data_IF_336771330731
#
_entry.id   IF_336771330731
#
_cell.length_a   1.000
_cell.length_b   1.000
_cell.length_c   1.000
_cell.angle_alpha   90.00
_cell.angle_beta   90.00
_cell.angle_gamma   90.00
#
_symmetry.space_group_name_H-M   'P 1'
#
loop_
_entity.id
_entity.type
_entity.pdbx_description
1 polymer ?
#
# COMPACT_ATOMS: atom_id res chain seq x y z
N UNK A 1 -6.99 -31.08 19.91
CA UNK A 1 -8.32 -31.13 19.95
C UNK A 1 -9.06 -29.81 19.78
N UNK A 2 -8.88 -28.66 18.93
CA UNK A 2 -9.81 -27.62 18.91
C UNK A 2 -11.22 -27.74 19.55
N UNK A 3 -11.53 -27.12 20.41
CA UNK A 3 -13.33 -27.35 20.86
C UNK A 3 -14.07 -27.09 19.81
N UNK A 4 -15.12 -27.97 19.04
CA UNK A 4 -16.18 -27.47 18.06
C UNK A 4 -17.19 -26.40 19.11
N UNK A 5 -17.40 -26.18 18.24
CA UNK A 5 -18.47 -24.96 18.30
C UNK A 5 -18.17 -23.80 18.62
N UNK A 6 -17.33 -22.89 17.73
CA UNK A 6 -17.85 -21.53 17.88
C UNK A 6 -18.87 -21.43 16.78
N UNK A 7 -19.43 -20.02 17.14
CA UNK A 7 -21.04 -19.89 16.73
C UNK A 7 -20.70 -19.43 15.04
N UNK A 8 -19.39 -18.91 15.00
CA UNK A 8 -19.19 -17.70 13.80
C UNK A 8 -18.19 -19.34 13.00
N UNK A 9 -18.40 -19.92 11.71
CA UNK A 9 -18.06 -20.51 11.45
C UNK A 9 -17.94 -19.09 9.66
N UNK A 10 -17.20 -18.47 9.74
CA UNK A 10 -16.66 -17.62 9.17
C UNK A 10 -15.33 -18.45 8.10
N UNK A 11 -15.58 -17.92 7.01
CA UNK A 11 -14.99 -18.84 5.59
C UNK A 11 -13.49 -18.19 5.87
N UNK A 12 -12.25 -19.23 6.15
CA UNK A 12 -11.00 -18.19 6.77
C UNK A 12 -10.92 -17.15 5.63
N UNK A 13 -9.44 -16.89 6.07
CA UNK A 13 -8.99 -15.82 4.96
C UNK A 13 -8.95 -16.01 3.83
N UNK A 14 -9.15 -15.51 2.86
CA UNK A 14 -8.52 -15.89 1.36
C UNK A 14 -7.09 -14.83 0.88
N UNK A 15 -6.14 -15.44 0.51
CA UNK A 15 -5.32 -14.90 -0.06
C UNK A 15 -5.81 -14.14 -1.60
N UNK A 16 -6.14 -12.76 -2.24
CA UNK A 16 -6.15 -12.33 -3.37
C UNK A 16 -5.27 -11.77 -3.81
N UNK A 17 -4.81 -11.54 -5.05
CA UNK A 17 -4.23 -10.84 -6.18
C UNK A 17 -4.53 -9.30 -6.44
N UNK A 18 -3.30 -8.39 -6.53
CA UNK A 18 -3.65 -7.13 -6.33
C UNK A 18 -4.48 -7.28 -7.96
N UNK A 19 -5.66 -5.95 -8.10
CA UNK A 19 -6.35 -5.99 -9.64
C UNK A 19 -4.99 -4.96 -10.42
N UNK A 20 -4.43 -4.77 -10.26
CA UNK A 20 -3.25 -4.17 -10.57
C UNK A 20 -2.37 -5.34 -11.41
N UNK A 21 -2.31 -6.13 -10.52
CA UNK A 21 -1.30 -7.55 -10.82
C UNK A 21 -2.17 -8.40 -11.61
N UNK A 22 -3.51 -8.55 -11.66
CA UNK A 22 -4.07 -9.55 -12.84
C UNK A 22 -3.93 -8.65 -14.24
N UNK A 23 -4.15 -6.85 -14.53
CA UNK A 23 -4.08 -6.83 -15.71
C UNK A 23 -2.78 -6.76 -16.13
N UNK A 24 -2.06 -6.71 -15.47
CA UNK A 24 -0.23 -6.46 -15.70
C UNK A 24 0.11 -7.87 -16.36
N UNK A 25 -0.56 -9.13 -15.85
CA UNK A 25 -0.25 -10.36 -16.16
C UNK A 25 -1.14 -10.61 -17.61
N UNK A 26 -1.76 -9.94 -18.32
CA UNK A 26 -2.16 -9.99 -20.12
C UNK A 26 -1.49 -9.38 -20.93
N UNK A 27 0.00 -8.71 -20.18
CA UNK A 27 1.05 -8.03 -20.82
C UNK A 27 1.98 -9.50 -21.14
N UNK A 28 2.47 -9.76 -22.29
CA UNK A 28 3.17 -10.60 -23.14
C UNK A 28 4.74 -10.24 -22.04
N UNK A 29 5.21 -11.71 -22.16
CA UNK A 29 6.31 -11.57 -21.05
C UNK A 29 7.62 -10.97 -22.14
N UNK A 30 7.78 -9.93 -21.23
CA UNK A 30 9.21 -9.67 -22.10
C UNK A 30 10.57 -10.28 -21.52
N UNK A 31 11.23 -10.30 -22.54
CA UNK A 31 12.14 -11.99 -23.30
C UNK A 31 13.51 -10.96 -22.63
N UNK A 32 13.41 -10.69 -20.81
CA UNK A 32 14.77 -10.04 -20.53
C UNK A 32 15.29 -10.80 -19.26
N UNK A 33 16.17 -10.20 -18.61
CA UNK A 33 16.54 -10.30 -17.47
C UNK A 33 15.41 -10.01 -16.27
N UNK A 34 15.16 -10.52 -15.41
CA UNK A 34 14.59 -10.14 -14.22
C UNK A 34 15.42 -8.39 -13.14
N UNK A 35 13.84 -7.65 -13.62
CA UNK A 35 14.53 -6.38 -13.33
C UNK A 35 14.72 -6.18 -11.72
N UNK A 36 15.88 -5.72 -10.99
CA UNK A 36 15.53 -6.16 -9.56
C UNK A 36 15.92 -4.07 -9.02
N UNK A 37 14.22 -4.16 -8.54
CA UNK A 37 13.79 -2.98 -7.96
C UNK A 37 13.10 -2.77 -6.43
N UNK A 38 13.44 -1.43 -6.09
CA UNK A 38 13.24 -1.21 -4.63
C UNK A 38 11.99 -0.28 -4.85
N UNK A 39 11.21 -0.88 -4.00
CA UNK A 39 9.76 0.27 -3.52
C UNK A 39 10.49 1.43 -2.38
N UNK A 40 10.43 2.48 -2.22
CA UNK A 40 10.61 3.51 -1.46
C UNK A 40 9.14 3.80 -0.21
N UNK A 41 9.26 3.81 0.72
CA UNK A 41 7.55 4.31 1.34
C UNK A 41 7.10 5.83 0.76
N UNK A 42 6.08 5.63 0.65
CA UNK A 42 4.99 6.32 -0.13
C UNK A 42 4.87 7.12 1.06
N UNK A 43 5.24 8.53 0.99
CA UNK A 43 4.79 9.97 1.90
C UNK A 43 3.14 9.99 1.86
N UNK A 44 2.62 10.76 2.56
CA UNK A 44 1.42 11.71 2.73
C UNK A 44 1.93 12.85 2.49
N UNK A 45 1.36 13.76 1.62
CA UNK A 45 2.27 15.02 1.17
C UNK A 45 0.98 15.75 1.00
N UNK A 46 -0.69 15.43 1.33
CA UNK A 46 -1.85 16.20 1.21
C UNK A 46 -2.37 17.22 2.56
N UNK A 47 -1.32 16.82 3.35
CA UNK A 47 -1.06 18.07 4.86
C UNK A 47 -2.23 17.51 5.49
N UNK A 48 -3.64 17.17 4.70
CA UNK A 48 -4.99 16.92 5.35
C UNK A 48 -4.97 16.15 6.88
N UNK A 49 -5.54 16.70 7.65
CA UNK A 49 -6.01 15.72 9.15
C UNK A 49 -7.53 16.03 8.95
N UNK A 50 -8.15 14.96 9.32
CA UNK A 50 -9.84 15.28 9.85
C UNK A 50 -9.73 16.10 10.90
N UNK A 51 -10.48 17.16 10.68
CA UNK A 51 -11.18 18.05 11.50
C UNK A 51 -12.00 17.04 12.27
N UNK A 52 -11.76 17.01 13.75
CA UNK A 52 -12.59 16.44 14.64
C UNK A 52 -13.05 16.90 15.73
N UNK A 53 -14.49 17.35 15.65
CA UNK A 53 -14.91 17.99 17.12
C UNK A 53 -15.48 17.14 17.70
N UNK A 54 -14.96 15.91 18.05
CA UNK A 54 -15.32 15.08 19.18
C UNK A 54 -13.77 13.88 18.92
N UNK A 55 -13.41 14.13 20.64
CA UNK A 55 -12.31 12.84 20.34
C UNK A 55 -11.46 12.84 19.35
N UNK A 56 -9.95 13.19 20.29
CA UNK A 56 -8.57 13.30 19.50
C UNK A 56 -8.55 11.68 19.01
N UNK A 57 -9.18 11.56 17.83
CA UNK A 57 -8.53 10.47 16.73
C UNK A 57 -7.59 11.22 15.46
N UNK A 58 -6.78 11.39 15.88
CA UNK A 58 -5.76 11.77 14.57
C UNK A 58 -6.13 11.03 13.61
N UNK A 59 -7.18 10.85 12.69
CA UNK A 59 -7.09 9.98 11.95
C UNK A 59 -7.10 10.29 10.42
N UNK A 60 -5.71 9.73 9.98
CA UNK A 60 -5.31 9.67 8.80
C UNK A 60 -6.52 9.89 7.97
N UNK A 61 -6.90 10.89 7.29
CA UNK A 61 -8.18 10.75 5.19
C UNK A 61 -7.23 9.89 4.82
N UNK A 62 -6.14 9.60 4.68
CA UNK A 62 -5.39 8.57 3.42
C UNK A 62 -4.65 7.77 3.79
N UNK A 63 -4.81 6.36 3.08
CA UNK A 63 -3.92 4.92 3.48
C UNK A 63 -2.48 5.59 2.88
N UNK A 64 -1.63 4.80 4.71
CA UNK A 64 -0.47 5.14 4.38
C UNK A 64 0.58 3.74 4.49
N UNK A 65 -0.17 2.53 3.66
CA UNK A 65 0.77 1.80 3.22
C UNK A 65 0.43 1.81 1.47
N UNK A 66 0.48 3.25 0.90
CA UNK A 66 0.46 2.13 -0.86
C UNK A 66 1.86 1.82 -1.59
N UNK A 67 2.45 1.83 -0.49
CA UNK A 67 3.71 1.57 -1.22
C UNK A 67 3.74 -0.31 -0.74
N UNK A 68 2.70 -0.74 0.09
CA UNK A 68 2.82 -1.97 0.28
C UNK A 68 2.19 -2.54 -1.31
N UNK A 69 0.88 -1.93 -1.51
CA UNK A 69 0.30 -2.56 -2.88
C UNK A 69 1.13 -2.58 -4.21
N UNK A 70 2.13 -1.50 -4.31
CA UNK A 70 3.21 -1.49 -5.18
C UNK A 70 3.64 -2.55 -5.20
N UNK A 71 4.29 -2.95 -3.90
CA UNK A 71 5.12 -3.68 -3.72
C UNK A 71 3.95 -5.14 -4.05
N UNK A 72 3.40 -5.18 -3.50
CA UNK A 72 2.42 -7.05 -4.22
C UNK A 72 1.85 -7.09 -5.61
N UNK A 73 2.01 -5.84 -6.27
CA UNK A 73 1.59 -5.75 -7.61
C UNK A 73 3.01 -6.07 -8.68
N UNK A 74 3.89 -5.62 -8.52
CA UNK A 74 5.23 -5.96 -9.01
C UNK A 74 5.78 -7.32 -8.64
N UNK A 75 5.41 -7.94 -7.52
CA UNK A 75 5.56 -9.46 -7.25
C UNK A 75 4.73 -10.22 -7.99
N UNK A 76 3.41 -10.12 -8.19
CA UNK A 76 2.45 -10.46 -8.75
C UNK A 76 2.63 -10.35 -10.47
N UNK A 77 3.28 -9.42 -10.41
CA UNK A 77 3.42 -9.46 -12.48
C UNK A 77 4.14 -10.28 -13.02
N UNK A 78 3.78 -10.92 -14.16
CA UNK A 78 4.16 -11.66 -15.09
C UNK A 78 4.45 -12.85 -13.86
N UNK A 79 3.53 -13.45 -13.50
CA UNK A 79 3.62 -14.44 -12.57
C UNK A 79 4.62 -14.79 -11.51
N UNK A 80 5.14 -13.70 -11.68
CA UNK A 80 6.21 -13.20 -10.09
C UNK A 80 7.86 -13.40 -11.03
N UNK A 81 7.87 -13.71 -11.82
CA UNK A 81 9.16 -13.13 -12.90
C UNK A 81 9.74 -11.89 -13.74
N UNK A 82 8.74 -10.85 -13.95
CA UNK A 82 9.53 -9.85 -14.21
C UNK A 82 10.67 -8.99 -13.00
N UNK A 83 9.80 -8.96 -11.76
CA UNK A 83 10.59 -8.37 -10.68
C UNK A 83 11.11 -9.00 -10.03
N UNK A 84 12.71 -8.25 -9.56
CA UNK A 84 12.94 -9.06 -8.08
C UNK A 84 13.02 -7.98 -7.00
N UNK A 85 11.76 -7.78 -5.83
CA UNK A 85 11.51 -6.38 -5.26
C UNK A 85 12.87 -6.71 -4.28
N UNK A 86 13.32 -5.61 -4.13
CA UNK A 86 14.23 -5.83 -2.53
C UNK A 86 13.52 -4.76 -1.49
N UNK A 87 13.99 -4.98 -0.09
CA UNK A 87 13.75 -4.43 1.03
C UNK A 87 14.53 -2.94 0.90
N UNK A 88 13.55 -2.13 1.17
CA UNK A 88 14.24 -0.92 1.33
C UNK A 88 13.18 0.09 1.88
N UNK A 89 11.87 -0.58 2.47
CA UNK A 89 10.97 0.74 3.14
C UNK A 89 11.32 0.41 4.66
N UNK A 90 11.92 -0.81 5.04
CA UNK A 90 12.09 -1.29 6.52
C UNK A 90 13.87 -1.37 6.44
N UNK A 91 15.15 -0.75 5.70
CA UNK A 91 16.34 -1.63 5.36
C UNK A 91 16.85 -1.23 6.89
N UNK A 92 16.33 -0.41 7.43
CA UNK A 92 17.22 -0.32 8.69
C UNK A 92 16.87 -1.78 9.59
N UNK A 93 15.80 -2.30 9.63
CA UNK A 93 15.22 -3.71 10.36
C UNK A 93 16.15 -4.57 9.91
N UNK A 94 16.07 -4.86 8.63
CA UNK A 94 17.37 -5.79 7.72
C UNK A 94 19.12 -5.51 8.11
N UNK A 95 19.06 -4.58 8.11
CA UNK A 95 20.46 -3.80 9.00
C UNK A 95 20.69 -4.52 10.01
N UNK A 96 19.64 -4.61 11.08
CA UNK A 96 19.66 -4.64 12.21
C UNK A 96 20.14 -6.43 12.74
N UNK A 97 19.07 -6.77 11.91
CA UNK A 97 18.85 -8.88 11.99
C UNK A 97 20.27 -9.18 11.11
N UNK A 98 20.83 -8.94 10.21
CA UNK A 98 22.46 -9.06 9.31
C UNK A 98 23.45 -8.37 10.33
N UNK A 99 23.04 -7.48 11.42
CA UNK A 99 24.59 -7.45 12.43
C UNK A 99 24.19 -8.07 13.76
N UNK A 100 22.95 -8.38 13.85
CA UNK A 100 22.90 -9.41 15.04
C UNK A 100 23.51 -10.89 14.43
N UNK A 101 22.84 -11.31 13.44
CA UNK A 101 23.47 -12.51 13.04
C UNK A 101 24.94 -12.53 12.90
N UNK A 102 25.65 -11.68 12.76
CA UNK A 102 26.85 -11.45 12.16
C UNK A 102 27.50 -11.37 13.37
N UNK A 103 27.01 -10.56 14.56
CA UNK A 103 27.59 -10.69 16.19
C UNK A 103 27.43 -11.97 16.61
N UNK A 104 26.90 -12.59 16.67
CA UNK A 104 26.34 -14.10 17.15
C UNK A 104 27.24 -15.47 16.60
N UNK A 105 27.44 -15.02 15.31
CA UNK A 105 28.40 -15.83 14.26
C UNK A 105 29.25 -16.00 14.56
N UNK A 106 29.84 -14.67 14.85
CA UNK A 106 31.45 -14.19 15.79
C UNK A 106 31.80 -14.84 16.73
N UNK A 107 31.21 -14.90 17.33
CA UNK A 107 30.69 -15.02 19.53
C UNK A 107 31.06 -16.47 19.01
N UNK A 108 30.05 -17.10 18.46
CA UNK A 108 30.06 -18.52 18.54
C UNK A 108 30.62 -19.73 17.66
N UNK A 109 31.35 -19.12 16.61
CA UNK A 109 31.56 -19.82 15.60
C UNK A 109 32.74 -19.12 15.13
N UNK A 110 33.43 -18.00 15.80
CA UNK A 110 34.74 -17.42 15.39
C UNK A 110 34.55 -16.41 14.45
N UNK A 111 35.67 -15.95 14.15
CA UNK A 111 35.92 -13.64 13.58
C UNK A 111 35.03 -13.94 12.28
N UNK A 112 35.95 -15.18 11.53
CA UNK A 112 36.03 -15.13 10.27
C UNK A 112 34.27 -15.86 9.63
N UNK A 113 33.82 -16.67 10.41
CA UNK A 113 32.96 -17.37 10.23
C UNK A 113 31.22 -16.16 10.09
N UNK A 114 31.04 -15.54 10.96
CA UNK A 114 29.90 -14.46 10.23
C UNK A 114 29.88 -13.97 9.38
N UNK A 115 30.85 -14.12 8.04
CA UNK A 115 30.90 -12.69 6.97
C UNK A 115 30.56 -14.08 5.77
N UNK A 116 30.77 -15.71 5.91
CA UNK A 116 30.98 -16.12 5.13
C UNK A 116 29.21 -16.49 5.18
N UNK A 117 28.34 -16.59 6.45
CA UNK A 117 27.19 -16.70 6.15
C UNK A 117 25.78 -16.23 5.83
N UNK A 118 26.42 -14.99 5.79
CA UNK A 118 25.20 -13.61 4.63
C UNK A 118 25.93 -13.28 3.97
N UNK A 119 25.74 -13.64 2.81
CA UNK A 119 25.57 -13.20 1.33
C UNK A 119 25.08 -11.68 1.04
N UNK A 120 26.02 -11.17 0.26
CA UNK A 120 25.75 -9.81 0.08
C UNK A 120 24.45 -9.39 -0.66
N UNK A 121 23.91 -8.05 -0.62
CA UNK A 121 22.36 -7.38 -0.65
C UNK A 121 22.48 -7.47 -1.70
N UNK A 122 21.72 -7.74 -2.28
CA UNK A 122 21.25 -7.12 -3.80
C UNK A 122 20.92 -5.70 -4.03
N UNK A 123 21.32 -5.17 -5.44
CA UNK A 123 21.52 -3.90 -5.85
C UNK A 123 19.81 -3.69 -6.75
N UNK A 124 19.60 -2.81 -6.21
CA UNK A 124 18.22 -2.20 -7.14
C UNK A 124 18.69 -1.91 -8.27
N UNK A 125 18.53 -2.08 -9.20
CA UNK A 125 18.48 -1.49 -10.86
C UNK A 125 17.32 -0.27 -10.68
N UNK A 126 16.48 0.03 -10.54
CA UNK A 126 15.08 1.04 -10.27
C UNK A 126 14.72 0.85 -8.98
N UNK A 127 14.21 2.59 -8.65
CA UNK A 127 13.95 2.93 -7.99
C UNK A 127 12.91 3.32 -7.88
N UNK A 128 11.41 2.89 -7.25
CA UNK A 128 10.10 3.21 -6.88
C UNK A 128 9.67 4.03 -5.92
N UNK A 129 9.92 5.37 -6.39
CA UNK A 129 9.09 6.70 -5.49
C UNK A 129 7.96 6.86 -5.47
N UNK A 130 7.01 7.48 -4.56
CA UNK A 130 5.76 8.28 -4.84
C UNK A 130 4.68 8.55 -3.16
N UNK A 131 4.41 9.41 -3.83
CA UNK A 131 3.50 10.73 -2.40
C UNK A 131 1.76 10.28 -3.03
N UNK A 132 1.16 10.14 -2.00
CA UNK A 132 -0.43 11.07 -2.25
C UNK A 132 -0.09 12.52 -2.12
N UNK A 133 -0.87 13.40 -3.31
CA UNK A 133 -0.01 14.95 -3.28
C UNK A 133 -1.88 15.51 -3.58
N UNK A 134 -2.78 15.05 -3.16
CA UNK A 134 -3.52 15.51 -3.63
C UNK A 134 -4.83 14.55 -2.48
N UNK A 135 -6.18 15.06 -1.94
CA UNK A 135 -6.65 14.52 -1.03
C UNK A 135 -8.13 15.52 -1.11
N UNK A 136 -9.06 15.42 -1.80
CA UNK A 136 -10.31 16.73 -1.74
C UNK A 136 -11.20 15.72 -1.17
N UNK A 137 -12.09 15.76 -0.06
CA UNK A 137 -13.42 15.46 0.65
C UNK A 137 -14.80 16.57 0.30
N UNK A 138 -15.33 16.34 -1.00
CA UNK A 138 -16.47 17.27 -1.02
C UNK A 138 -17.54 16.11 -0.15
N UNK A 139 -18.72 16.76 0.50
CA UNK A 139 -19.77 16.49 0.80
C UNK A 139 -20.62 16.98 -0.02
N UNK A 140 -21.03 16.24 -0.51
CA UNK A 140 -22.46 16.81 -1.22
C UNK A 140 -23.78 16.18 -0.81
N UNK A 141 -24.45 17.23 -0.14
CA UNK A 141 -25.93 16.81 0.82
C UNK A 141 -27.31 16.70 -0.95
N UNK A 142 -27.38 15.90 -1.07
CA UNK A 142 -28.61 15.80 -1.53
C UNK A 142 -29.87 15.96 -0.82
N UNK A 143 -30.37 16.59 -0.94
CA UNK A 143 -31.79 17.25 -0.38
C UNK A 143 -32.80 16.99 -0.89
N UNK A 144 -33.42 16.23 -1.41
CA UNK A 144 -35.03 16.27 -1.94
C UNK A 144 -35.47 15.74 -0.58
N UNK A 145 -35.56 16.01 0.25
CA UNK A 145 -36.20 15.50 1.25
C UNK A 145 -38.33 15.54 1.77
N UNK A 146 -38.90 14.38 0.78
CA UNK A 146 -40.02 14.85 0.88
C UNK A 146 -40.40 14.29 2.22
N UNK A 147 -41.17 15.01 3.27
CA UNK A 147 -41.54 14.20 4.22
C UNK A 147 -42.73 13.77 3.98
N UNK A 148 -43.25 12.85 4.22
CA UNK A 148 -44.90 12.42 4.10
C UNK A 148 -44.66 11.95 5.68
N UNK A 149 -45.94 12.43 6.45
CA UNK A 149 -46.27 11.95 7.82
C UNK A 149 -45.18 11.67 8.46
N UNK A 150 -44.43 12.30 8.93
CA UNK A 150 -43.40 12.48 10.04
C UNK A 150 -42.06 11.28 9.68
N UNK A 151 -41.80 10.86 8.18
CA UNK A 151 -40.65 9.96 7.92
C UNK A 151 -39.83 10.75 6.96
N UNK A 152 -38.71 10.92 6.96
CA UNK A 152 -38.13 11.34 6.24
C UNK A 152 -36.93 10.14 5.79
N UNK A 153 -36.64 10.73 4.55
CA UNK A 153 -35.38 9.57 3.68
C UNK A 153 -34.01 10.93 3.31
N UNK A 154 -33.25 10.71 4.31
CA UNK A 154 -32.24 11.69 4.01
C UNK A 154 -31.45 11.28 3.20
N UNK A 155 -30.72 11.27 1.90
CA UNK A 155 -29.39 11.06 1.28
C UNK A 155 -28.45 11.85 1.28
N UNK A 156 -27.20 11.04 2.03
CA UNK A 156 -26.34 11.87 2.04
C UNK A 156 -25.06 11.28 1.13
N UNK A 157 -24.75 12.35 0.15
CA UNK A 157 -23.77 11.78 -1.18
C UNK A 157 -21.93 12.46 -0.90
N UNK A 158 -21.27 11.45 -1.00
CA UNK A 158 -20.17 12.25 -0.67
C UNK A 158 -18.79 11.27 -1.60
N UNK A 159 -18.21 12.46 -2.27
CA UNK A 159 -17.07 12.33 -2.82
C UNK A 159 -15.94 12.27 -2.94
N UNK A 160 -14.86 12.19 -2.94
CA UNK A 160 -13.18 12.11 -1.87
C UNK A 160 -12.73 11.99 -3.20
N UNK A 161 -12.18 12.61 -3.53
CA UNK A 161 -10.39 12.79 -4.50
C UNK A 161 -9.85 12.44 -3.78
N UNK A 162 -8.58 11.01 -4.39
CA UNK A 162 -7.40 10.77 -4.64
C UNK A 162 -6.76 10.88 -5.28
N UNK A 163 -4.95 11.81 -5.46
CA UNK A 163 -4.53 12.23 -6.62
C UNK A 163 -3.18 11.42 -5.84
N UNK A 164 -2.47 10.57 -6.73
CA UNK A 164 -0.96 9.92 -6.12
C UNK A 164 -0.50 10.09 -7.40
N UNK A 165 1.16 10.35 -6.97
CA UNK A 165 2.39 10.91 -7.97
C UNK A 165 3.02 9.60 -7.68
N UNK A 166 3.70 8.83 -8.75
CA UNK A 166 4.85 8.14 -9.14
C UNK A 166 5.69 8.49 -9.97
N UNK A 167 7.38 8.01 -9.34
CA UNK A 167 8.50 8.02 -10.35
C UNK A 167 9.07 7.02 -10.11
N UNK A 168 9.70 6.53 -11.29
CA UNK A 168 10.77 5.40 -11.52
C UNK A 168 12.23 6.28 -11.86
N UNK A 169 13.15 5.75 -11.23
CA UNK A 169 14.33 6.54 -10.55
C UNK A 169 15.59 5.54 -11.78
N UNK A 170 16.25 5.52 -12.30
CA UNK A 170 17.60 4.74 -12.70
C UNK A 170 18.20 4.83 -10.95
N UNK A 171 18.85 4.16 -10.53
CA UNK A 171 19.76 4.02 -9.54
C UNK A 171 21.22 3.96 -10.20
N UNK A 172 21.60 3.66 -11.91
CA UNK A 172 22.73 3.59 -12.12
C UNK A 172 23.07 5.15 -12.81
N UNK A 173 22.43 5.99 -13.19
CA UNK A 173 22.39 6.93 -13.82
C UNK A 173 21.64 8.32 -12.55
N UNK A 174 20.83 8.45 -11.96
CA UNK A 174 19.95 8.99 -11.27
C UNK A 174 18.93 9.69 -11.78
N UNK A 175 18.94 9.43 -13.43
CA UNK A 175 17.71 9.61 -14.05
C UNK A 175 16.01 9.00 -13.41
N UNK A 176 15.37 10.62 -13.87
CA UNK A 176 13.90 10.09 -13.80
C UNK A 176 13.24 9.58 -15.19
N UNK A 177 12.94 8.23 -14.81
CA UNK A 177 12.97 7.75 -16.19
C UNK A 177 11.27 7.84 -16.66
N UNK A 178 10.22 7.78 -15.44
CA UNK A 178 8.98 8.03 -15.74
C UNK A 178 8.49 8.50 -14.16
N UNK A 179 7.41 9.67 -14.56
CA UNK A 179 6.68 10.34 -13.46
C UNK A 179 5.49 10.19 -14.52
N UNK A 180 4.85 9.67 -13.19
CA UNK A 180 2.89 9.96 -13.47
C UNK A 180 2.14 10.00 -12.75
N UNK A 181 1.01 10.43 -12.75
CA UNK A 181 0.23 11.20 -11.37
C UNK A 181 -1.18 10.45 -11.85
N UNK A 182 -2.02 9.46 -11.17
CA UNK A 182 -3.54 9.09 -11.19
C UNK A 182 -4.08 9.56 -10.33
N UNK A 183 -5.41 10.17 -10.89
CA UNK A 183 -6.43 11.35 -9.63
C UNK A 183 -7.87 10.21 -10.10
N UNK A 184 -8.03 9.87 -8.50
CA UNK A 184 -9.51 8.95 -8.84
C UNK A 184 -10.40 9.41 -7.51
N UNK A 185 -11.70 9.45 -7.65
CA UNK A 185 -12.98 9.76 -7.48
C UNK A 185 -13.68 8.58 -6.72
N UNK A 186 -14.02 8.73 -5.65
CA UNK A 186 -14.45 7.76 -4.77
C UNK A 186 -16.07 8.58 -4.58
N UNK A 187 -16.67 7.20 -4.64
CA UNK A 187 -18.29 7.93 -4.21
C UNK A 187 -18.80 7.25 -3.46
N UNK A 188 -19.60 8.06 -2.10
CA UNK A 188 -19.84 7.34 -0.74
C UNK A 188 -21.32 7.56 -0.67
N UNK A 189 -22.40 6.84 -0.24
CA UNK A 189 -23.89 7.01 -0.34
C UNK A 189 -24.46 6.67 1.37
N UNK A 190 -24.52 7.43 1.86
CA UNK A 190 -24.79 6.77 3.36
C UNK A 190 -26.70 7.38 2.78
N UNK A 191 -27.62 6.72 3.36
CA UNK A 191 -28.94 6.27 3.13
C UNK A 191 -29.45 6.25 4.36
N UNK A 192 -30.03 7.08 5.41
CA UNK A 192 -30.59 7.24 6.67
C UNK A 192 -32.30 7.35 6.46
N UNK A 193 -33.25 6.42 7.56
CA UNK A 193 -34.50 6.81 7.97
C UNK A 193 -34.45 7.11 9.20
N UNK A 194 -34.97 8.75 9.54
CA UNK A 194 -35.61 9.35 10.78
C UNK A 194 -36.50 8.75 10.84
N UNK A 195 -37.51 7.96 12.31
CA UNK A 195 -38.53 7.81 12.49
C UNK A 195 -38.38 8.78 13.13
N UNK A 196 -39.28 9.63 13.97
CA UNK A 196 -39.99 9.87 14.95
C UNK A 196 -41.28 9.80 15.49
#
# INVERSE_FOLDING_TARGET
>A
TVPGDYPYKESPPKAYGTPTGEILNYYDHLDQEVITVAVYQFADKTGQRKPSTKFSQLSMAVSQGADVWVIQALKETGDGTWFRVVERASLGNLVKERQLIRSTTELYDGSDKGQAVLKPMLFAGLLFEGAIVGYDANVESGGDGARYFGIGIHEEYRVDQVTVSMRIVSVHTGEIMIAVSSTKSIASFKTGRDVF
#
